data_IF_585580432932
#
_entry.id   IF_585580432932
#
_cell.length_a   1.000
_cell.length_b   1.000
_cell.length_c   1.000
_cell.angle_alpha   90.00
_cell.angle_beta   90.00
_cell.angle_gamma   90.00
#
_symmetry.space_group_name_H-M   'P 1'
#
loop_
_entity.id
_entity.type
_entity.pdbx_description
1 polymer ?
#
# COMPACT_ATOMS: atom_id res chain seq x y z
N UNK A 1 47.84 26.10 -60.27
CA UNK A 1 47.32 26.36 -58.72
C UNK A 1 45.66 26.34 -58.68
N UNK A 2 45.01 27.36 -59.62
CA UNK A 2 43.51 26.96 -59.50
C UNK A 2 42.60 26.14 -60.07
N UNK A 3 43.24 25.02 -60.05
CA UNK A 3 42.65 23.44 -60.10
C UNK A 3 42.05 22.69 -59.17
N UNK A 4 42.91 23.10 -57.91
CA UNK A 4 42.32 22.57 -56.36
C UNK A 4 42.12 23.34 -55.74
N UNK A 5 41.82 24.35 -56.05
CA UNK A 5 41.01 25.19 -55.46
C UNK A 5 39.39 24.75 -54.59
N UNK A 6 38.72 24.20 -55.79
CA UNK A 6 37.46 23.25 -54.89
C UNK A 6 37.48 22.47 -54.15
N UNK A 7 38.69 21.21 -55.12
CA UNK A 7 38.43 20.52 -53.98
C UNK A 7 38.81 20.42 -52.73
N UNK A 8 39.72 21.29 -52.27
CA UNK A 8 40.37 21.55 -51.13
C UNK A 8 39.26 22.62 -50.49
N UNK A 9 38.21 23.54 -50.46
CA UNK A 9 37.07 23.83 -50.01
C UNK A 9 35.96 22.78 -49.86
N UNK A 10 36.04 21.74 -50.99
CA UNK A 10 35.02 20.50 -50.75
C UNK A 10 35.47 20.20 -49.55
N UNK A 11 37.09 19.64 -49.26
CA UNK A 11 37.34 18.74 -48.48
C UNK A 11 37.16 19.65 -46.68
N UNK A 12 37.14 21.11 -47.09
CA UNK A 12 37.36 21.72 -45.51
C UNK A 12 35.19 21.73 -45.04
N UNK A 13 34.91 21.76 -45.95
CA UNK A 13 33.23 21.75 -45.57
C UNK A 13 32.97 20.42 -45.19
N UNK A 14 33.12 19.58 -45.96
CA UNK A 14 32.83 18.15 -45.39
C UNK A 14 33.58 17.90 -43.96
N UNK A 15 34.40 18.21 -43.91
CA UNK A 15 35.24 17.96 -42.35
C UNK A 15 34.27 18.72 -41.67
N UNK A 16 34.06 19.99 -41.74
CA UNK A 16 32.77 20.91 -40.62
C UNK A 16 31.64 20.25 -40.35
N UNK A 17 31.13 19.79 -41.92
CA UNK A 17 30.14 18.84 -41.35
C UNK A 17 29.95 17.93 -40.53
N UNK A 18 31.01 16.82 -40.79
CA UNK A 18 31.25 15.87 -39.67
C UNK A 18 31.44 16.14 -38.75
N UNK A 19 32.35 17.81 -38.30
CA UNK A 19 32.65 18.15 -37.19
C UNK A 19 31.04 18.76 -36.23
N UNK A 20 30.47 18.95 -37.13
CA UNK A 20 28.99 19.49 -36.27
C UNK A 20 27.93 18.03 -36.04
N UNK A 21 28.31 17.49 -36.86
CA UNK A 21 27.28 15.89 -36.80
C UNK A 21 27.83 15.13 -36.14
N UNK A 22 29.32 14.78 -36.01
CA UNK A 22 29.33 14.05 -34.45
C UNK A 22 28.76 14.07 -33.15
N UNK A 23 29.56 15.17 -32.75
CA UNK A 23 28.29 15.80 -30.92
C UNK A 23 27.08 14.61 -31.00
N UNK A 24 26.50 15.13 -32.35
CA UNK A 24 24.72 15.01 -32.39
C UNK A 24 24.78 13.44 -32.34
N UNK A 25 25.48 12.40 -33.54
CA UNK A 25 25.74 11.27 -33.86
C UNK A 25 25.57 10.86 -32.49
N UNK A 26 26.85 10.85 -31.72
CA UNK A 26 27.23 10.47 -30.45
C UNK A 26 26.37 10.61 -29.24
N UNK A 27 25.59 11.74 -29.05
CA UNK A 27 24.29 11.85 -28.34
C UNK A 27 23.35 10.87 -28.31
N UNK A 28 22.77 11.00 -29.32
CA UNK A 28 22.24 10.11 -30.18
C UNK A 28 22.19 8.45 -29.30
N UNK A 29 23.68 8.07 -29.73
CA UNK A 29 23.95 6.53 -29.60
C UNK A 29 23.81 6.09 -28.01
N UNK A 30 24.55 7.61 -27.11
CA UNK A 30 24.66 7.60 -25.96
C UNK A 30 23.18 7.49 -25.50
N UNK A 31 21.95 8.02 -25.92
CA UNK A 31 20.58 8.22 -25.81
C UNK A 31 20.15 6.95 -26.00
N UNK A 32 20.33 5.96 -27.16
CA UNK A 32 19.68 4.82 -27.17
C UNK A 32 21.20 3.59 -26.33
N UNK A 33 21.88 3.93 -26.21
CA UNK A 33 22.53 3.14 -25.48
C UNK A 33 22.45 2.64 -24.01
N UNK A 34 21.88 4.13 -23.30
CA UNK A 34 20.92 4.63 -22.08
C UNK A 34 19.66 3.92 -21.92
N UNK A 35 18.85 4.70 -23.41
CA UNK A 35 17.43 3.34 -23.44
C UNK A 35 17.05 1.74 -23.31
N UNK A 36 18.15 1.69 -24.02
CA UNK A 36 18.57 -0.21 -23.88
C UNK A 36 19.46 -0.61 -22.92
N UNK A 37 19.66 0.15 -22.16
CA UNK A 37 20.41 -0.34 -20.57
C UNK A 37 19.30 -0.54 -19.72
N UNK A 38 18.19 0.97 -19.79
CA UNK A 38 17.03 1.09 -18.98
C UNK A 38 15.79 -0.15 -19.40
N UNK A 39 16.00 -0.45 -20.70
CA UNK A 39 14.95 -1.20 -20.80
C UNK A 39 15.31 -2.87 -20.47
N UNK A 40 16.39 -2.80 -20.21
CA UNK A 40 17.38 -4.37 -19.99
C UNK A 40 16.88 -4.49 -17.91
N UNK A 41 16.90 -3.07 -17.14
CA UNK A 41 16.54 -2.96 -15.80
C UNK A 41 14.95 -3.04 -15.64
N UNK A 42 15.03 -4.36 -14.40
CA UNK A 42 13.54 -4.36 -13.63
C UNK A 42 13.96 -4.67 -12.28
N UNK A 43 13.46 -4.21 -11.63
CA UNK A 43 12.63 -4.31 -10.31
C UNK A 43 11.73 -5.67 -10.32
N UNK A 44 12.73 -6.42 -9.20
CA UNK A 44 11.40 -7.57 -8.78
C UNK A 44 10.76 -7.45 -7.71
N UNK A 45 9.33 -7.29 -7.49
CA UNK A 45 8.56 -6.69 -6.00
C UNK A 45 7.68 -8.22 -5.85
N UNK A 46 7.75 -8.25 -4.80
CA UNK A 46 6.82 -9.28 -4.10
C UNK A 46 5.75 -8.61 -3.22
N UNK A 47 4.20 -8.62 -2.94
CA UNK A 47 3.58 -7.55 -2.54
C UNK A 47 2.23 -8.85 -2.37
N UNK A 48 1.68 -8.76 -1.33
CA UNK A 48 0.40 -9.07 -0.58
C UNK A 48 -0.64 -8.47 -0.99
N UNK A 49 -0.21 -7.67 -2.19
CA UNK A 49 -1.65 -6.53 -2.38
C UNK A 49 -1.87 -7.73 -3.87
N UNK A 50 -3.62 -7.28 -4.20
CA UNK A 50 -4.46 -8.18 -5.55
C UNK A 50 -4.09 -7.99 -6.63
N UNK A 51 -3.63 -8.73 -7.53
CA UNK A 51 -3.20 -9.05 -8.24
C UNK A 51 -3.35 -7.64 -9.92
N UNK A 52 -4.42 -7.60 -9.35
CA UNK A 52 -4.88 -6.16 -10.78
C UNK A 52 -4.74 -4.54 -10.32
N UNK A 53 -4.20 -4.33 -8.46
CA UNK A 53 -3.47 -3.62 -8.05
C UNK A 53 -2.36 -3.53 -8.33
N UNK A 54 -1.41 -4.64 -8.02
CA UNK A 54 0.24 -5.07 -8.82
C UNK A 54 -0.20 -4.42 -10.35
N UNK A 55 -1.07 -4.78 -11.21
CA UNK A 55 -0.77 -4.73 -12.50
C UNK A 55 -0.89 -3.81 -12.42
N UNK A 56 -1.77 -2.52 -11.96
CA UNK A 56 -2.17 -1.16 -11.92
C UNK A 56 -0.70 -0.09 -11.78
N UNK A 57 -0.32 -0.84 -10.39
CA UNK A 57 1.24 -0.02 -9.93
C UNK A 57 2.29 -0.04 -11.12
N UNK A 58 2.33 -1.45 -11.54
CA UNK A 58 3.49 -1.36 -12.59
C UNK A 58 3.10 -0.83 -14.04
N UNK A 59 1.92 -0.59 -14.23
CA UNK A 59 1.77 0.26 -15.26
C UNK A 59 2.13 1.04 -15.82
N UNK A 60 1.53 1.86 -14.25
CA UNK A 60 1.68 3.23 -14.00
C UNK A 60 2.59 3.79 -13.77
N UNK A 61 3.83 3.19 -13.09
CA UNK A 61 4.92 2.88 -13.18
C UNK A 61 5.88 3.19 -14.50
N UNK A 62 5.54 2.52 -14.97
CA UNK A 62 6.11 2.20 -16.75
C UNK A 62 5.56 3.60 -17.16
N UNK A 63 4.23 3.69 -17.29
CA UNK A 63 4.16 5.25 -18.32
C UNK A 63 4.57 6.99 -17.87
N UNK A 64 4.99 6.56 -16.14
CA UNK A 64 5.26 7.87 -15.58
C UNK A 64 6.83 7.85 -16.01
N UNK A 65 7.23 6.68 -15.42
CA UNK A 65 9.28 6.66 -15.43
C UNK A 65 9.64 6.13 -16.30
N UNK A 66 9.18 5.54 -17.30
CA UNK A 66 9.51 4.38 -18.31
C UNK A 66 10.93 3.22 -17.32
N UNK A 67 10.39 2.77 -16.78
CA UNK A 67 11.18 1.86 -16.04
C UNK A 67 10.27 0.43 -16.11
N UNK A 68 10.88 -0.71 -15.70
CA UNK A 68 10.09 -1.83 -15.48
C UNK A 68 9.86 -2.13 -14.05
N UNK A 69 8.78 -2.89 -13.67
CA UNK A 69 8.76 -3.42 -12.23
C UNK A 69 7.94 -4.80 -12.59
N UNK A 70 8.43 -5.81 -12.17
CA UNK A 70 7.81 -6.85 -12.10
C UNK A 70 7.48 -7.17 -10.52
N UNK A 71 5.78 -7.05 -10.45
CA UNK A 71 5.38 -6.95 -8.71
C UNK A 71 4.31 -8.70 -9.17
N UNK A 72 4.56 -9.63 -7.76
CA UNK A 72 4.05 -10.75 -7.90
C UNK A 72 3.81 -10.77 -6.73
N UNK A 73 2.33 -11.23 -6.90
CA UNK A 73 1.17 -11.10 -5.89
C UNK A 73 1.22 -12.40 -4.99
N UNK A 74 1.94 -12.51 -3.91
CA UNK A 74 1.85 -13.83 -3.03
C UNK A 74 1.08 -13.07 -1.73
N UNK A 75 0.47 -14.44 -1.16
CA UNK A 75 -0.15 -14.90 -0.05
C UNK A 75 0.90 -14.61 1.13
N UNK A 76 0.45 -14.42 2.47
CA UNK A 76 1.42 -14.28 3.47
C UNK A 76 2.75 -15.49 3.55
N UNK A 77 1.42 -16.84 3.44
CA UNK A 77 2.48 -18.04 3.29
C UNK A 77 3.32 -18.00 1.67
N UNK A 78 2.77 -18.13 1.13
CA UNK A 78 3.47 -18.02 0.12
C UNK A 78 4.57 -17.02 -0.27
N UNK A 79 4.77 -15.88 0.19
CA UNK A 79 5.72 -14.92 0.66
C UNK A 79 6.76 -15.40 1.21
N UNK A 80 6.66 -16.12 2.97
CA UNK A 80 7.62 -16.55 3.34
C UNK A 80 7.83 -17.81 3.14
N UNK A 81 7.29 -18.36 2.56
CA UNK A 81 8.27 -19.56 1.29
C UNK A 81 8.72 -19.30 0.74
N UNK A 82 8.43 -18.28 -0.09
CA UNK A 82 9.36 -17.74 -1.32
C UNK A 82 10.68 -17.36 -0.66
N UNK A 83 10.25 -16.35 0.47
CA UNK A 83 11.69 -15.66 1.23
C UNK A 83 13.16 -17.19 1.57
N UNK A 84 12.17 -17.81 2.22
CA UNK A 84 12.82 -18.94 2.78
C UNK A 84 13.85 -19.92 1.75
N UNK A 85 13.05 -20.07 0.48
CA UNK A 85 13.75 -20.56 -0.41
C UNK A 85 15.17 -20.31 -1.15
N UNK A 86 15.88 -20.69 -0.54
CA UNK A 86 17.46 -20.74 -0.73
C UNK A 86 17.84 -20.40 -2.52
N UNK A 87 17.06 -21.12 -3.12
CA UNK A 87 17.40 -21.63 -4.86
C UNK A 87 15.94 -20.78 -5.82
N UNK A 88 15.42 -19.91 -4.72
CA UNK A 88 13.96 -19.73 -5.56
C UNK A 88 14.57 -17.54 -6.03
N UNK A 89 13.21 -17.26 -7.04
CA UNK A 89 13.70 -16.04 -7.01
C UNK A 89 13.60 -15.03 -5.81
N UNK A 90 14.47 -14.26 -5.92
CA UNK A 90 14.37 -13.21 -4.60
C UNK A 90 14.42 -11.77 -5.25
N UNK A 91 13.22 -11.16 -4.52
CA UNK A 91 12.72 -9.48 -4.65
C UNK A 91 13.50 -8.70 -4.42
N UNK A 92 14.03 -7.64 -4.90
CA UNK A 92 14.26 -6.28 -4.62
C UNK A 92 14.11 -5.45 -3.20
N UNK A 93 12.31 -6.00 -3.63
CA UNK A 93 11.14 -5.01 -3.25
C UNK A 93 10.83 -5.33 -2.57
N UNK A 94 10.18 -5.98 -1.00
CA UNK A 94 8.82 -6.66 -0.38
C UNK A 94 7.63 -5.09 -0.39
N UNK A 95 6.47 -5.41 -0.45
CA UNK A 95 5.11 -4.55 0.06
C UNK A 95 4.40 -5.47 0.86
N UNK A 96 4.40 -5.56 1.83
CA UNK A 96 3.56 -6.79 2.78
C UNK A 96 3.00 -6.16 4.23
N UNK A 97 2.14 -6.81 4.48
CA UNK A 97 1.87 -6.57 6.34
C UNK A 97 2.96 -5.54 7.13
N UNK A 98 2.55 -5.01 8.40
CA UNK A 98 3.65 -4.65 9.30
C UNK A 98 4.18 -5.73 10.30
N UNK A 99 3.96 -6.72 10.31
CA UNK A 99 3.91 -7.76 11.11
C UNK A 99 4.90 -9.02 10.64
N UNK A 100 4.68 -9.00 8.75
CA UNK A 100 5.63 -9.67 7.70
C UNK A 100 6.97 -9.05 7.60
N UNK A 101 6.93 -7.73 7.48
CA UNK A 101 7.97 -6.48 7.00
C UNK A 101 8.57 -6.78 8.69
N UNK A 102 8.18 -6.73 10.13
CA UNK A 102 9.09 -6.98 11.17
C UNK A 102 9.52 -8.74 11.10
N UNK A 103 9.12 -9.15 10.82
CA UNK A 103 9.93 -10.38 10.81
C UNK A 103 10.63 -10.81 9.73
N UNK A 104 10.52 -10.11 8.69
CA UNK A 104 11.77 -10.14 7.59
C UNK A 104 13.07 -9.27 8.08
N UNK A 105 12.43 -8.06 8.90
CA UNK A 105 14.03 -7.40 9.68
C UNK A 105 14.21 -8.54 10.49
N UNK A 106 13.79 -8.85 11.50
CA UNK A 106 14.74 -10.10 12.47
C UNK A 106 15.08 -11.21 11.57
N UNK A 107 14.79 -11.51 10.45
CA UNK A 107 15.60 -12.35 9.52
C UNK A 107 17.23 -11.66 8.59
N UNK A 108 17.11 -10.23 9.17
CA UNK A 108 17.82 -9.42 8.43
C UNK A 108 17.79 -9.42 7.18
N UNK A 109 17.12 -9.65 6.16
CA UNK A 109 17.39 -9.80 4.56
C UNK A 109 16.80 -8.25 4.31
N UNK A 110 16.65 -7.40 5.20
CA UNK A 110 16.04 -5.95 4.58
C UNK A 110 17.45 -5.17 4.66
N UNK A 111 17.48 -3.69 3.96
CA UNK A 111 18.30 -2.94 4.03
C UNK A 111 17.28 -1.81 4.25
N UNK A 112 18.48 -0.52 4.69
CA UNK A 112 18.08 0.83 4.88
C UNK A 112 17.47 1.45 4.06
N UNK A 113 16.51 2.15 3.85
CA UNK A 113 15.86 2.67 2.76
C UNK A 113 15.42 4.26 3.66
N UNK A 114 15.82 5.59 2.82
CA UNK A 114 15.39 6.51 3.31
C UNK A 114 15.28 7.61 2.27
N UNK A 115 14.10 8.68 2.39
CA UNK A 115 14.06 9.60 1.38
C UNK A 115 13.16 10.78 2.14
N UNK A 116 13.17 12.00 1.41
CA UNK A 116 11.85 12.66 1.45
C UNK A 116 10.50 12.42 2.30
N UNK A 117 9.93 11.12 1.60
CA UNK A 117 8.54 10.97 1.54
C UNK A 117 8.86 9.76 2.71
N UNK A 118 9.39 9.33 3.14
CA UNK A 118 9.67 8.42 4.25
C UNK A 118 9.59 8.90 5.61
N UNK A 119 10.46 10.42 5.90
CA UNK A 119 10.88 11.29 6.36
C UNK A 119 9.11 12.01 6.96
N UNK A 120 8.16 12.24 6.38
CA UNK A 120 6.73 12.20 6.41
C UNK A 120 5.62 11.19 7.00
N UNK A 121 6.47 9.53 6.76
CA UNK A 121 5.41 8.91 7.52
C UNK A 121 5.71 8.69 9.01
N UNK A 122 4.67 9.09 10.06
CA UNK A 122 4.73 8.83 11.35
C UNK A 122 5.58 7.92 11.77
N UNK A 123 6.48 8.42 12.89
CA UNK A 123 7.36 7.23 13.67
C UNK A 123 6.76 5.85 14.13
N UNK A 124 5.25 5.78 14.52
CA UNK A 124 4.81 4.49 14.90
C UNK A 124 4.24 3.81 13.52
N UNK A 125 4.91 4.38 12.33
CA UNK A 125 4.36 3.54 10.97
C UNK A 125 5.64 3.31 10.11
N UNK A 126 6.52 3.48 11.22
CA UNK A 126 7.85 3.11 10.06
C UNK A 126 8.70 2.27 11.27
N UNK A 127 9.87 1.55 10.78
CA UNK A 127 10.85 1.52 11.31
C UNK A 127 11.76 2.37 12.27
N UNK A 128 12.58 2.06 13.43
CA UNK A 128 12.90 3.00 14.26
C UNK A 128 14.57 3.42 12.99
N UNK A 129 14.83 1.75 12.40
CA UNK A 129 16.15 1.93 11.44
C UNK A 129 16.47 1.98 10.54
N UNK A 130 15.04 2.33 9.88
CA UNK A 130 15.01 2.58 8.20
C UNK A 130 14.82 1.36 7.11
N UNK A 131 14.88 0.27 7.92
CA UNK A 131 14.75 -0.40 7.14
C UNK A 131 13.22 -1.38 6.41
N UNK A 132 12.45 -0.64 6.99
CA UNK A 132 10.65 -0.58 6.27
C UNK A 132 9.86 0.68 6.52
N UNK A 133 9.10 1.11 5.89
CA UNK A 133 8.02 1.83 6.12
C UNK A 133 6.36 2.22 5.57
N UNK A 134 5.90 2.58 6.46
CA UNK A 134 4.37 2.32 5.81
C UNK A 134 3.62 3.08 4.69
N UNK A 135 3.05 2.15 3.60
CA UNK A 135 2.68 2.93 2.78
C UNK A 135 1.09 3.25 2.68
N UNK A 136 0.41 2.78 3.44
CA UNK A 136 -1.00 2.26 3.61
C UNK A 136 -1.75 1.98 4.92
N UNK A 137 -2.27 2.62 5.31
CA UNK A 137 -3.34 1.85 6.03
C UNK A 137 -4.72 1.77 6.09
N UNK A 138 -5.23 0.76 6.67
CA UNK A 138 -6.52 0.88 6.37
C UNK A 138 -7.59 0.40 8.13
N UNK A 139 -7.98 1.54 8.33
CA UNK A 139 -8.35 1.33 9.64
C UNK A 139 -9.77 0.55 9.78
N UNK A 140 -9.85 0.39 11.61
CA UNK A 140 -11.43 -0.33 11.64
C UNK A 140 -12.38 1.32 11.64
N UNK A 141 -13.64 0.75 10.98
CA UNK A 141 -14.88 2.00 11.13
C UNK A 141 -16.16 1.64 11.13
N UNK A 142 -16.94 2.32 12.02
CA UNK A 142 -18.39 2.21 11.97
C UNK A 142 -19.11 2.43 10.10
N UNK A 143 -19.73 1.48 10.41
CA UNK A 143 -20.14 1.56 8.83
C UNK A 143 -22.45 1.72 9.54
N UNK A 144 -22.74 2.92 9.40
CA UNK A 144 -24.11 2.88 9.50
C UNK A 144 -24.67 3.34 8.57
N UNK A 145 -25.96 2.34 8.53
CA UNK A 145 -27.00 2.73 7.81
C UNK A 145 -27.81 4.00 7.88
N UNK A 146 -27.99 4.03 6.22
CA UNK A 146 -28.76 5.65 6.50
C UNK A 146 -30.35 5.73 7.13
N UNK A 147 -30.38 4.63 7.53
CA UNK A 147 -32.29 4.43 7.70
C UNK A 147 -31.94 4.61 9.42
N UNK A 148 -30.78 3.90 10.13
CA UNK A 148 -31.12 4.04 11.32
C UNK A 148 -30.68 5.55 12.00
N UNK A 149 -29.59 5.92 10.89
CA UNK A 149 -29.27 7.52 10.82
C UNK A 149 -30.74 8.73 11.39
N UNK A 150 -31.82 8.29 10.05
CA UNK A 150 -32.84 8.73 9.87
C UNK A 150 -33.77 8.83 11.31
N UNK A 151 -33.75 7.29 12.11
CA UNK A 151 -34.33 7.16 13.06
C UNK A 151 -34.03 7.56 14.25
N UNK A 152 -32.44 7.85 14.28
CA UNK A 152 -30.97 8.34 15.47
C UNK A 152 -31.36 9.66 15.59
N UNK A 153 -30.98 10.36 14.79
CA UNK A 153 -30.92 11.80 14.11
C UNK A 153 -29.95 11.99 14.23
N UNK A 154 -28.70 11.18 14.79
CA UNK A 154 -27.64 11.47 14.96
C UNK A 154 -26.77 10.00 14.39
N UNK A 155 -24.63 11.03 14.38
CA UNK A 155 -23.90 9.41 14.06
C UNK A 155 -23.30 9.03 15.28
N UNK A 156 -22.29 8.34 15.19
CA UNK A 156 -21.89 7.95 16.46
C UNK A 156 -20.62 8.52 16.10
N UNK A 157 -19.49 8.86 17.66
CA UNK A 157 -18.43 8.96 17.54
C UNK A 157 -17.38 8.33 18.00
N UNK A 158 -17.86 7.35 18.97
CA UNK A 158 -16.87 6.71 19.42
C UNK A 158 -17.57 5.10 19.74
N UNK A 159 -16.37 4.48 20.53
CA UNK A 159 -16.81 2.98 20.80
C UNK A 159 -17.92 2.89 21.99
N UNK A 160 -18.12 3.79 23.00
CA UNK A 160 -19.12 3.96 23.59
C UNK A 160 -20.57 4.01 23.10
N UNK A 161 -20.67 4.58 22.06
CA UNK A 161 -22.05 5.26 21.38
C UNK A 161 -22.43 4.19 21.17
N UNK A 162 -21.87 2.65 20.77
CA UNK A 162 -22.43 1.50 20.16
C UNK A 162 -23.13 0.55 21.45
N UNK A 163 -22.97 1.30 22.55
CA UNK A 163 -23.52 0.55 23.75
C UNK A 163 -24.54 1.47 24.11
N UNK A 164 -24.94 2.83 23.63
CA UNK A 164 -26.25 4.22 23.94
C UNK A 164 -27.37 3.20 23.31
N UNK A 165 -27.89 2.80 22.39
CA UNK A 165 -29.31 1.78 21.54
C UNK A 165 -29.43 0.59 22.07
N UNK A 166 -29.98 -0.04 23.03
CA UNK A 166 -30.19 -1.29 23.28
C UNK A 166 -30.72 -1.89 22.41
N UNK A 167 -31.55 -1.18 21.11
CA UNK A 167 -32.28 -1.64 20.19
C UNK A 167 -31.63 -1.97 18.60
N UNK A 168 -30.57 -1.25 18.86
CA UNK A 168 -29.28 -1.46 17.62
C UNK A 168 -29.08 -2.95 17.24
N UNK A 169 -28.90 -2.88 16.32
CA UNK A 169 -28.58 -4.71 15.30
C UNK A 169 -27.23 -4.22 14.80
N UNK A 170 -26.39 -4.91 15.64
CA UNK A 170 -24.45 -4.57 15.32
C UNK A 170 -24.60 -6.10 14.72
N UNK A 171 -23.60 -5.69 13.67
CA UNK A 171 -22.97 -6.77 12.71
C UNK A 171 -21.37 -6.40 13.36
N UNK A 172 -20.84 -7.95 13.87
CA UNK A 172 -19.46 -7.65 13.97
C UNK A 172 -18.37 -8.53 13.87
N UNK A 173 -17.22 -8.13 13.36
CA UNK A 173 -16.49 -9.17 13.05
C UNK A 173 -15.77 -10.50 14.05
N UNK A 174 -16.36 -11.73 13.60
CA UNK A 174 -15.83 -12.67 14.42
C UNK A 174 -13.97 -12.69 14.88
N UNK A 175 -13.97 -11.92 15.88
CA UNK A 175 -12.55 -11.94 16.57
C UNK A 175 -11.50 -13.81 16.63
N UNK A 176 -12.33 -14.60 16.75
CA UNK A 176 -11.65 -15.78 16.81
C UNK A 176 -11.07 -16.32 15.58
N UNK A 177 -11.96 -15.91 13.97
CA UNK A 177 -11.89 -15.95 13.04
C UNK A 177 -10.78 -15.07 12.18
N UNK A 178 -10.38 -14.10 12.79
CA UNK A 178 -10.11 -13.21 11.98
C UNK A 178 -8.09 -12.60 12.72
N UNK A 179 -7.43 -12.89 11.53
CA UNK A 179 -5.87 -12.99 11.84
C UNK A 179 -5.70 -11.68 12.84
N UNK A 180 -6.23 -10.84 12.31
CA UNK A 180 -5.54 -9.39 13.42
C UNK A 180 -6.47 -9.16 14.62
N UNK A 181 -7.40 -10.09 15.28
CA UNK A 181 -7.91 -10.39 16.64
C UNK A 181 -7.12 -10.12 17.44
N UNK A 182 -5.75 -10.00 17.51
CA UNK A 182 -4.62 -9.61 18.54
C UNK A 182 -4.50 -7.83 18.47
N UNK A 183 -4.39 -7.43 17.27
CA UNK A 183 -4.25 -6.11 16.98
C UNK A 183 -5.66 -5.15 17.56
N UNK A 184 -6.17 -5.85 16.95
CA UNK A 184 -7.63 -5.07 17.74
C UNK A 184 -7.80 -5.42 19.09
N UNK A 185 -7.52 -6.25 19.89
CA UNK A 185 -7.96 -6.38 21.59
C UNK A 185 -6.75 -5.51 22.20
N UNK A 186 -5.02 -5.62 21.83
CA UNK A 186 -4.35 -4.70 22.11
C UNK A 186 -4.41 -3.06 21.95
N UNK A 187 -5.24 -2.89 20.75
CA UNK A 187 -5.33 -1.18 20.64
C UNK A 187 -6.75 -0.96 21.60
N UNK A 188 -7.36 -2.06 21.57
CA UNK A 188 -8.61 -1.66 22.40
C UNK A 188 -8.07 -1.60 24.29
N UNK A 189 -7.31 -2.67 24.32
CA UNK A 189 -6.90 -2.49 26.15
C UNK A 189 -5.62 -1.41 26.21
N UNK A 190 -5.37 -0.74 24.95
CA UNK A 190 -4.51 0.55 25.15
C UNK A 190 -5.36 1.95 25.12
N UNK A 191 -6.42 1.75 24.03
CA UNK A 191 -7.39 3.05 24.39
C UNK A 191 -8.16 2.66 25.83
N UNK A 192 -8.55 1.75 26.71
CA UNK A 192 -9.72 1.55 28.06
C UNK A 192 -8.95 0.67 28.71
N UNK A 193 -7.74 0.60 28.82
CA UNK A 193 -7.46 -0.67 29.96
C UNK A 193 -7.66 -2.01 29.54
N UNK A 194 -6.99 -3.04 30.27
CA UNK A 194 -7.83 -4.58 30.27
C UNK A 194 -8.81 -4.34 31.03
N UNK A 195 -8.83 -4.20 32.44
CA UNK A 195 -10.07 -4.69 32.90
C UNK A 195 -11.85 -3.69 32.02
N UNK A 196 -11.26 -2.56 31.47
CA UNK A 196 -12.25 -1.92 31.07
C UNK A 196 -12.87 -2.27 29.78
N UNK A 197 -11.94 -2.55 28.92
CA UNK A 197 -11.76 -3.40 27.87
C UNK A 197 -12.65 -4.84 27.69
N UNK A 198 -12.21 -5.21 29.08
CA UNK A 198 -13.18 -6.96 28.69
C UNK A 198 -14.95 -6.55 29.85
N UNK A 199 -14.94 -5.49 30.32
CA UNK A 199 -16.41 -4.91 30.76
C UNK A 199 -17.07 -4.73 29.00
N UNK A 200 -16.60 -3.65 28.65
CA UNK A 200 -17.27 -3.34 27.46
C UNK A 200 -17.51 -4.01 26.49
N UNK A 201 -16.35 -5.29 25.94
CA UNK A 201 -16.84 -6.06 24.83
C UNK A 201 -17.76 -7.50 25.03
N UNK A 202 -17.71 -7.85 26.90
CA UNK A 202 -18.85 -8.19 27.14
C UNK A 202 -20.84 -7.46 27.17
N UNK A 203 -20.58 -6.03 27.53
CA UNK A 203 -21.51 -5.69 27.20
C UNK A 203 -21.84 -5.46 26.06
N UNK A 204 -21.09 -5.05 25.11
CA UNK A 204 -21.33 -4.85 23.51
C UNK A 204 -21.71 -6.51 22.96
N UNK A 205 -21.79 -7.52 23.41
CA UNK A 205 -21.74 -8.90 23.00
C UNK A 205 -23.64 -8.93 23.28
N UNK A 206 -24.55 -8.41 23.53
CA UNK A 206 -25.45 -8.27 24.30
C UNK A 206 -26.49 -7.37 22.55
N UNK A 207 -25.53 -6.47 22.14
CA UNK A 207 -25.86 -5.73 20.68
C UNK A 207 -25.58 -6.34 19.71
N UNK A 208 -24.81 -7.47 19.55
CA UNK A 208 -24.35 -7.96 18.66
C UNK A 208 -25.29 -9.20 17.92
N UNK A 209 -26.40 -8.84 16.74
CA UNK A 209 -26.80 -9.72 15.80
C UNK A 209 -26.32 -10.67 15.03
N UNK A 210 -25.03 -10.00 14.73
CA UNK A 210 -24.36 -11.62 13.65
C UNK A 210 -22.65 -11.22 13.98
N UNK A 211 -22.10 -12.07 13.72
CA UNK A 211 -20.41 -12.73 13.51
C UNK A 211 -20.34 -12.89 12.36
N UNK A 212 -19.21 -12.16 11.54
CA UNK A 212 -18.51 -12.52 10.31
C UNK A 212 -17.09 -12.78 10.20
N UNK A 213 -16.90 -13.68 9.22
CA UNK A 213 -15.35 -13.69 9.57
C UNK A 213 -14.61 -12.60 7.86
N UNK A 214 -15.50 -11.87 7.53
CA UNK A 214 -15.42 -11.21 6.48
C UNK A 214 -15.58 -9.82 7.06
N UNK A 215 -14.77 -8.83 7.14
CA UNK A 215 -14.89 -7.00 7.31
C UNK A 215 -16.51 -6.36 6.36
N UNK A 216 -15.99 -7.24 4.96
CA UNK A 216 -16.86 -6.79 3.83
C UNK A 216 -18.58 -7.25 3.82
N UNK A 217 -18.73 -8.57 4.97
CA UNK A 217 -19.57 -8.80 4.96
C UNK A 217 -20.70 -8.31 5.69
N UNK A 218 -20.13 -7.63 7.31
CA UNK A 218 -20.39 -6.77 7.93
C UNK A 218 -21.16 -5.04 7.04
N UNK A 219 -20.30 -4.92 5.87
CA UNK A 219 -20.70 -3.83 5.40
C UNK A 219 -22.21 -4.12 4.66
N UNK A 220 -21.75 -5.14 3.87
CA UNK A 220 -23.48 -5.63 3.38
C UNK A 220 -24.47 -6.00 3.79
N UNK A 221 -24.42 -6.33 5.25
CA UNK A 221 -25.47 -6.70 6.16
C UNK A 221 -25.73 -5.59 6.26
N UNK A 222 -25.36 -4.14 6.29
CA UNK A 222 -25.73 -2.76 6.62
C UNK A 222 -26.40 -2.38 5.56
N UNK A 223 -25.86 -2.66 4.54
CA UNK A 223 -25.92 -2.11 3.35
C UNK A 223 -27.55 -2.38 2.97
N UNK A 224 -27.87 -3.69 3.02
CA UNK A 224 -28.96 -4.23 2.78
C UNK A 224 -30.79 -4.09 3.90
N UNK A 225 -29.90 -3.49 5.53
CA UNK A 225 -31.13 -3.08 6.28
C UNK A 225 -31.45 -4.62 7.12
N UNK A 226 -30.09 -6.14 7.17
CA UNK A 226 -29.93 -6.58 8.36
C UNK A 226 -29.54 -6.13 9.10
N UNK A 227 -28.69 -5.11 9.56
CA UNK A 227 -28.32 -4.60 10.39
C UNK A 227 -27.88 -2.93 10.48
N UNK A 228 -28.01 -2.60 11.91
CA UNK A 228 -28.07 -1.06 11.99
C UNK A 228 -26.80 -0.54 11.54
N UNK A 229 -25.60 -0.95 12.18
CA UNK A 229 -24.37 -0.90 12.10
C UNK A 229 -23.33 -1.82 12.22
N UNK A 230 -22.40 -1.93 11.43
CA UNK A 230 -21.49 -2.92 11.56
C UNK A 230 -19.79 -2.06 11.42
N UNK A 231 -19.37 -3.08 12.57
CA UNK A 231 -17.53 -2.80 12.79
C UNK A 231 -17.17 -3.54 11.58
N UNK A 232 -16.28 -2.58 10.55
CA UNK A 232 -15.77 -3.06 9.12
C UNK A 232 -14.07 -2.41 8.44
N UNK A 233 -13.76 -2.43 7.57
CA UNK A 233 -12.55 -1.81 7.55
C UNK A 233 -13.11 -1.22 6.22
N UNK A 234 -11.79 0.24 6.37
CA UNK A 234 -12.63 1.54 5.53
C UNK A 234 -12.44 1.57 4.53
N UNK A 235 -11.92 0.50 3.74
CA UNK A 235 -11.49 0.22 1.80
C UNK A 235 -12.88 -0.42 1.76
N UNK A 236 -13.29 -1.65 2.56
CA UNK A 236 -14.50 -2.00 2.02
C UNK A 236 -15.99 -1.24 2.48
N UNK A 237 -16.08 -0.91 3.35
CA UNK A 237 -16.91 0.20 3.61
C UNK A 237 -16.87 1.36 2.32
N UNK A 238 -15.62 1.91 2.00
CA UNK A 238 -15.22 3.16 0.74
C UNK A 238 -16.27 2.22 -0.54
N UNK A 239 -15.43 1.19 -0.92
CA UNK A 239 -16.30 0.22 -2.15
C UNK A 239 -17.70 0.07 -1.69
N UNK A 240 -18.73 -0.43 -0.84
CA UNK A 240 -19.56 -0.40 -1.00
C UNK A 240 -20.73 1.20 -0.93
N UNK A 241 -19.95 2.26 -0.45
CA UNK A 241 -20.69 3.39 -0.92
C UNK A 241 -20.45 3.73 -1.91
N UNK A 242 -19.27 3.75 -3.09
CA UNK A 242 -19.07 4.02 -3.92
C UNK A 242 -19.95 3.55 -5.02
N UNK A 243 -20.51 2.17 -5.26
CA UNK A 243 -21.32 1.23 -5.66
C UNK A 243 -22.73 1.72 -5.03
N UNK A 244 -22.83 2.94 -4.29
CA UNK A 244 -24.74 3.72 -4.23
C UNK A 244 -24.59 2.97 -2.90
N UNK A 245 -24.13 2.23 -1.94
CA UNK A 245 -25.25 1.96 -0.50
C UNK A 245 -25.69 2.89 0.26
N UNK A 246 -26.30 2.61 0.87
CA UNK A 246 -26.85 4.29 1.46
C UNK A 246 -26.31 3.78 3.05
N UNK A 247 -25.34 3.93 2.97
CA UNK A 247 -24.33 3.90 4.42
C UNK A 247 -23.88 5.20 4.84
N UNK A 248 -23.38 5.76 6.00
CA UNK A 248 -22.35 6.61 6.78
C UNK A 248 -21.10 5.68 6.81
N UNK A 249 -19.70 6.05 6.87
CA UNK A 249 -18.45 6.42 7.72
C UNK A 249 -17.87 6.37 8.28
N UNK A 250 -18.13 5.97 9.65
CA UNK A 250 -17.63 6.91 11.25
C UNK A 250 -16.21 6.17 11.12
N UNK A 251 -15.67 7.37 11.47
CA UNK A 251 -14.13 7.12 11.99
C UNK A 251 -14.14 6.97 13.67
N UNK A 252 -13.59 6.30 14.60
CA UNK A 252 -14.12 6.19 15.95
C UNK A 252 -12.75 7.68 16.47
N UNK A 253 -13.33 8.36 17.39
CA UNK A 253 -12.81 9.74 17.58
C UNK A 253 -11.81 8.91 18.96
N UNK A 254 -12.17 8.32 19.45
CA UNK A 254 -11.51 7.51 20.64
C UNK A 254 -10.36 6.36 20.28
N UNK A 255 -10.26 6.58 19.37
CA UNK A 255 -9.23 5.55 18.41
C UNK A 255 -10.06 4.20 18.00
N UNK A 256 -9.18 3.95 16.81
CA UNK A 256 -9.10 2.41 16.19
C UNK A 256 -8.19 1.47 15.69
N UNK A 257 -7.90 0.79 15.69
CA UNK A 257 -6.93 -0.38 15.22
C UNK A 257 -7.12 -0.26 13.67
N UNK A 258 -5.65 -0.80 13.10
CA UNK A 258 -5.36 -0.18 11.36
C UNK A 258 -4.72 -1.42 10.80
N UNK A 259 -4.31 -2.02 9.66
CA UNK A 259 -4.10 -2.47 8.85
C UNK A 259 -2.48 -1.52 8.16
N UNK A 260 -1.82 -2.07 8.68
CA UNK A 260 -0.50 -0.99 7.73
C UNK A 260 0.43 -2.18 6.95
N UNK A 261 -0.02 -1.94 5.51
CA UNK A 261 0.82 -1.95 4.58
C UNK A 261 1.92 -1.18 4.05
N UNK A 262 2.94 -1.57 4.27
CA UNK A 262 4.42 -1.06 3.75
C UNK A 262 5.58 -1.55 3.03
N UNK A 263 6.05 -0.73 2.71
CA UNK A 263 7.54 -1.01 1.88
C UNK A 263 9.03 -1.33 2.30
N UNK A 264 9.67 -2.59 2.06
CA UNK A 264 10.81 -2.63 2.47
C UNK A 264 12.09 -3.01 0.79
N UNK A 265 13.12 -2.14 1.31
CA UNK A 265 13.96 -2.75 -0.07
C UNK A 265 14.97 -4.00 1.05
N UNK A 266 15.39 -5.30 0.07
CA UNK A 266 15.99 -6.16 0.95
C UNK A 266 17.17 -5.96 0.49
N UNK A 267 18.40 -7.07 0.71
CA UNK A 267 19.74 -7.30 0.95
C UNK A 267 20.12 -7.65 -0.19
N UNK A 268 19.00 -8.34 -1.21
CA UNK A 268 19.52 -9.03 -2.73
C UNK A 268 19.27 -7.84 -3.88
N UNK A 269 18.52 -7.01 -3.48
CA UNK A 269 18.47 -5.38 -4.42
C UNK A 269 20.06 -5.40 -4.93
N UNK A 270 20.49 -5.03 -5.97
CA UNK A 270 21.52 -4.78 -6.38
C UNK A 270 21.60 -3.45 -7.19
N UNK A 271 20.32 -2.90 -7.69
CA UNK A 271 19.80 -1.96 -8.01
C UNK A 271 19.19 -0.82 -7.01
N UNK A 272 19.84 -0.30 -6.27
CA UNK A 272 19.90 0.27 -5.31
C UNK A 272 19.37 1.59 -6.09
N UNK A 273 19.78 2.23 -7.33
CA UNK A 273 19.41 3.27 -7.54
C UNK A 273 17.40 3.00 -8.46
N UNK A 274 17.52 2.35 -9.04
CA UNK A 274 15.94 1.99 -9.63
C UNK A 274 14.98 1.51 -8.23
N UNK A 275 15.19 0.79 -7.02
CA UNK A 275 14.73 0.33 -6.13
C UNK A 275 14.07 2.04 -5.46
N UNK A 276 14.79 2.95 -4.82
CA UNK A 276 14.52 3.79 -4.66
C UNK A 276 13.73 4.74 -5.42
N UNK A 277 13.82 4.35 -6.97
CA UNK A 277 13.02 5.31 -8.18
C UNK A 277 11.79 4.69 -8.01
N UNK A 278 12.03 3.47 -7.70
CA UNK A 278 10.02 2.76 -7.57
C UNK A 278 9.35 2.88 -6.34
N UNK A 279 10.56 3.42 -5.49
CA UNK A 279 9.91 3.32 -3.24
C UNK A 279 9.47 5.15 -3.78
N UNK A 280 10.06 5.61 -4.33
CA UNK A 280 10.03 7.19 -4.26
C UNK A 280 8.47 7.51 -4.84
N UNK A 281 8.46 6.63 -6.56
CA UNK A 281 7.28 7.46 -6.73
C UNK A 281 6.20 6.58 -6.17
N UNK A 282 5.91 5.03 -5.27
CA UNK A 282 4.66 4.33 -4.90
C UNK A 282 3.95 5.70 -3.49
N UNK A 283 5.02 6.50 -2.92
CA UNK A 283 4.76 7.62 -2.07
C UNK A 283 4.00 8.49 -2.63
N UNK A 284 4.24 9.02 -4.22
CA UNK A 284 4.05 10.15 -4.85
C UNK A 284 2.43 10.34 -4.97
N UNK A 285 2.19 11.40 -4.95
CA UNK A 285 0.50 11.68 -5.25
C UNK A 285 0.16 11.57 -6.64
N UNK A 286 1.47 11.11 -7.46
CA UNK A 286 1.09 10.78 -9.22
C UNK A 286 0.83 8.82 -8.95
N UNK A 287 1.12 8.06 -8.13
CA UNK A 287 0.91 6.66 -7.54
C UNK A 287 -0.22 6.53 -7.11
N UNK A 288 -0.94 7.84 -6.93
CA UNK A 288 -2.24 7.81 -5.67
C UNK A 288 -3.57 8.15 -6.86
N UNK A 289 -2.99 8.74 -8.18
CA UNK A 289 -4.26 9.19 -8.99
C UNK A 289 -4.77 8.31 -9.85
#
# INVERSE_FOLDING_TARGET
MKKYVPFVVLSVFVILLLGLAWPILMKHQQEEAQRAYEAGRHLVVFSDLPQDVNDGLAREFYKQKHLRVQIYSKTDSDMRQSLGNLNGPKPDILIASEDDLRTQKQNGILQPYESAYTDNVPASMKDADGLWSGLWYNPMVFVVSQSYYERRGQLLSTWDDLLTDPQMLLAFPDLAAMDMAGEFLCSFVEIKGLDESERYLRALQSHVASYSKSMSVNVRRVASGEADIGVADASSARQYRNDGAPIYIIYPQDGTSYWLTGIAVTNWCEDGELANAFADWIYSPEANA
#
